data_IF_366636043901
#
_entry.id   IF_366636043901
#
_cell.length_a   1.000
_cell.length_b   1.000
_cell.length_c   1.000
_cell.angle_alpha   90.00
_cell.angle_beta   90.00
_cell.angle_gamma   90.00
#
_symmetry.space_group_name_H-M   'P 1'
#
loop_
_entity.id
_entity.type
_entity.pdbx_description
1 polymer ?
#
# COMPACT_ATOMS: atom_id res chain seq x y z
N UNK A 1 -36.99 -1.13 -1.41
CA UNK A 1 -36.38 -0.67 -2.32
C UNK A 1 -35.36 0.72 -2.37
N UNK A 2 -35.58 1.30 -1.54
CA UNK A 2 -34.53 2.49 -0.71
C UNK A 2 -33.09 2.13 0.18
N UNK A 3 -33.85 1.28 0.80
CA UNK A 3 -32.41 0.57 1.80
C UNK A 3 -32.12 -0.79 0.97
N UNK A 4 -32.47 -1.09 0.18
CA UNK A 4 -31.60 -2.09 -0.45
C UNK A 4 -30.85 -1.44 -1.44
N UNK A 5 -30.82 -0.16 -1.94
CA UNK A 5 -29.96 0.54 -3.00
C UNK A 5 -28.77 0.85 -2.70
N UNK A 6 -29.56 1.67 -0.60
CA UNK A 6 -28.27 1.99 0.18
C UNK A 6 -27.46 0.84 0.39
N UNK A 7 -27.62 -0.21 0.87
CA UNK A 7 -26.75 -0.84 0.71
C UNK A 7 -26.12 -1.33 0.07
N UNK A 8 -26.50 -1.08 -1.79
CA UNK A 8 -25.83 -2.08 -2.99
C UNK A 8 -24.83 -0.84 -2.77
N UNK A 9 -25.01 -0.04 -2.82
CA UNK A 9 -24.10 1.53 -2.91
C UNK A 9 -22.87 1.16 -1.97
N UNK A 10 -23.49 0.91 -0.48
CA UNK A 10 -21.94 0.87 0.62
C UNK A 10 -21.28 -0.56 0.21
N UNK A 11 -21.74 -1.63 -0.20
CA UNK A 11 -21.12 -2.57 -0.36
C UNK A 11 -20.10 -2.43 -1.80
N UNK A 12 -20.81 -1.97 -2.90
CA UNK A 12 -19.95 -1.40 -4.02
C UNK A 12 -18.81 -0.19 -3.57
N UNK A 13 -19.31 -0.06 -2.58
CA UNK A 13 -17.69 1.03 -1.86
C UNK A 13 -16.65 0.64 -1.38
N UNK A 14 -17.26 -0.42 -0.67
CA UNK A 14 -16.44 -1.19 0.24
C UNK A 14 -15.18 -2.24 -1.19
N UNK A 15 -16.33 -2.61 -2.10
CA UNK A 15 -15.36 -3.52 -2.69
C UNK A 15 -14.45 -2.55 -3.80
N UNK A 16 -14.65 -1.60 -3.88
CA UNK A 16 -14.32 -0.55 -4.78
C UNK A 16 -13.00 0.21 -4.45
N UNK A 17 -13.28 0.39 -2.83
CA UNK A 17 -11.93 0.87 -2.39
C UNK A 17 -11.05 -0.53 -2.02
N UNK A 18 -11.63 -1.44 -2.21
CA UNK A 18 -10.32 -2.59 -1.56
C UNK A 18 -10.12 -3.16 -3.36
N UNK A 19 -10.22 -3.37 -4.19
CA UNK A 19 -10.11 -4.14 -5.61
C UNK A 19 -9.66 -3.01 -6.62
N UNK A 20 -10.04 -2.12 -6.53
CA UNK A 20 -9.45 -1.36 -7.82
C UNK A 20 -8.12 -0.44 -7.91
N UNK A 21 -7.60 -0.85 -9.06
CA UNK A 21 -5.92 -0.31 -8.89
C UNK A 21 -6.11 1.13 -8.25
N UNK A 22 -4.99 1.42 -7.86
CA UNK A 22 -4.25 3.04 -7.71
C UNK A 22 -3.64 3.59 -9.27
N UNK A 23 -4.76 4.54 -9.88
CA UNK A 23 -3.60 4.39 -10.76
C UNK A 23 -2.34 5.68 -10.45
N UNK A 24 -1.46 5.27 -11.48
CA UNK A 24 -0.12 6.09 -11.56
C UNK A 24 0.74 5.65 -10.55
N UNK A 25 1.14 3.99 -10.08
CA UNK A 25 1.49 3.33 -9.85
C UNK A 25 2.19 2.44 -10.38
N UNK A 26 3.20 2.34 -11.23
CA UNK A 26 4.16 1.94 -11.98
C UNK A 26 4.90 0.73 -10.79
N UNK A 27 4.74 -0.40 -11.40
CA UNK A 27 5.83 -1.54 -10.59
C UNK A 27 7.41 -1.15 -11.10
N UNK A 28 7.98 -1.38 -10.09
CA UNK A 28 9.64 -0.75 -9.92
C UNK A 28 10.66 -2.08 -9.73
N UNK A 29 11.46 -2.53 -10.63
CA UNK A 29 12.52 -3.19 -10.11
C UNK A 29 13.77 -2.70 -9.14
N UNK A 30 14.31 -1.31 -9.39
CA UNK A 30 15.49 -0.82 -8.70
C UNK A 30 15.15 0.28 -8.07
N UNK A 31 16.42 0.15 -7.26
CA UNK A 31 16.32 1.31 -6.20
C UNK A 31 15.78 2.68 -6.65
N UNK A 32 14.83 3.53 -5.98
CA UNK A 32 15.43 4.86 -6.54
C UNK A 32 16.19 5.53 -5.58
N UNK A 33 16.41 6.32 -5.65
CA UNK A 33 17.81 6.65 -4.92
C UNK A 33 17.21 7.91 -3.88
N UNK A 34 15.64 8.35 -4.85
CA UNK A 34 15.21 10.03 -3.99
C UNK A 34 13.65 9.74 -3.25
N UNK A 35 13.85 8.08 -3.36
CA UNK A 35 12.37 7.95 -2.63
C UNK A 35 12.56 6.37 -1.44
N UNK A 36 11.29 6.94 0.03
CA UNK A 36 11.76 6.23 0.77
C UNK A 36 11.26 4.89 0.19
N UNK A 37 11.42 3.42 0.75
CA UNK A 37 11.25 2.51 0.45
C UNK A 37 10.19 2.12 2.18
N UNK A 38 9.02 1.87 1.34
CA UNK A 38 8.13 2.14 2.74
C UNK A 38 7.52 0.43 2.69
N UNK A 39 7.76 -0.53 3.60
CA UNK A 39 7.16 -2.05 3.63
C UNK A 39 6.08 -2.31 4.12
N UNK A 40 4.60 -2.77 3.59
CA UNK A 40 3.53 -3.07 4.01
C UNK A 40 3.27 -4.05 4.32
N UNK A 41 4.01 -4.96 4.14
CA UNK A 41 3.76 -6.67 4.25
C UNK A 41 3.88 -6.59 6.13
N UNK A 42 2.87 -7.82 6.27
CA UNK A 42 3.41 -8.23 7.86
C UNK A 42 4.84 -8.52 8.03
N UNK A 43 4.95 -8.19 9.50
CA UNK A 43 6.37 -8.74 10.03
C UNK A 43 7.08 -9.97 9.80
N UNK A 44 6.10 -10.84 9.64
CA UNK A 44 6.68 -12.10 9.72
C UNK A 44 7.25 -12.29 8.18
N UNK A 45 6.20 -11.82 7.15
CA UNK A 45 7.19 -11.83 5.67
C UNK A 45 8.08 -11.12 5.97
N UNK A 46 8.11 -9.76 6.38
CA UNK A 46 9.05 -8.55 6.13
C UNK A 46 10.40 -9.36 6.90
N UNK A 47 10.23 -10.06 7.86
CA UNK A 47 11.16 -10.73 8.81
C UNK A 47 11.93 -11.82 8.08
N UNK A 48 11.04 -12.93 7.35
CA UNK A 48 11.47 -13.83 6.15
C UNK A 48 12.79 -13.27 5.48
N UNK A 49 12.20 -12.06 4.50
CA UNK A 49 13.11 -11.47 3.53
C UNK A 49 12.81 -10.23 3.39
N UNK A 50 13.84 -9.72 4.19
CA UNK A 50 14.23 -8.23 4.75
C UNK A 50 14.49 -7.30 3.72
N UNK A 51 14.08 -6.09 3.25
CA UNK A 51 14.35 -5.08 2.15
C UNK A 51 15.15 -4.16 2.91
N UNK A 52 16.85 -4.14 2.73
CA UNK A 52 17.67 -3.62 3.18
C UNK A 52 17.18 -1.60 2.44
N UNK A 53 17.39 -1.14 3.86
CA UNK A 53 17.01 0.06 4.08
C UNK A 53 15.47 0.85 3.74
N UNK A 54 14.56 -0.15 3.74
CA UNK A 54 13.08 0.12 3.87
C UNK A 54 12.48 0.07 5.29
N UNK A 55 11.82 1.40 5.63
CA UNK A 55 10.65 1.51 6.81
C UNK A 55 10.02 0.22 7.19
N UNK A 56 9.85 -0.61 7.94
CA UNK A 56 8.65 -1.38 8.32
C UNK A 56 7.41 -0.86 9.17
N UNK A 57 6.42 -0.75 8.17
CA UNK A 57 5.11 -0.37 8.92
C UNK A 57 4.23 -1.29 7.79
N UNK A 58 3.61 -2.73 8.71
CA UNK A 58 2.98 -3.15 8.21
C UNK A 58 1.28 -2.61 7.52
N UNK A 59 0.65 -3.18 6.36
CA UNK A 59 -0.38 -2.18 6.27
C UNK A 59 -1.41 -1.46 7.26
N UNK A 60 -1.85 -2.76 7.93
CA UNK A 60 -2.79 -2.27 9.16
C UNK A 60 -2.37 -1.53 10.75
N UNK A 61 -1.35 -1.12 10.42
CA UNK A 61 -0.41 -0.39 11.52
C UNK A 61 0.24 1.44 10.71
N UNK A 62 -0.04 1.31 9.49
CA UNK A 62 0.18 2.48 8.45
C UNK A 62 -0.24 3.68 8.98
N UNK A 63 -1.79 3.84 9.12
CA UNK A 63 -2.29 5.07 9.78
C UNK A 63 -1.50 5.57 11.69
N UNK A 64 -1.44 4.32 12.19
CA UNK A 64 -0.69 4.63 13.05
C UNK A 64 0.57 5.50 13.45
N UNK A 65 1.47 4.79 12.45
CA UNK A 65 3.04 5.42 11.99
C UNK A 65 2.92 6.07 11.25
N UNK A 66 2.27 6.55 10.21
CA UNK A 66 2.15 7.45 9.07
C UNK A 66 3.17 8.54 9.41
N UNK A 67 3.55 9.04 10.50
CA UNK A 67 4.22 10.29 11.05
C UNK A 67 5.77 9.97 10.75
N UNK A 68 6.61 8.63 11.34
CA UNK A 68 7.48 7.83 10.52
C UNK A 68 8.01 7.89 9.39
N UNK A 69 7.25 8.02 8.17
CA UNK A 69 7.94 8.20 7.17
C UNK A 69 8.71 9.35 6.63
N UNK A 70 9.76 9.87 6.66
CA UNK A 70 10.39 11.02 6.46
C UNK A 70 10.34 11.65 5.54
N UNK A 71 9.25 11.26 4.53
CA UNK A 71 9.90 11.70 2.83
C UNK A 71 8.25 11.42 2.04
N UNK A 72 7.87 12.75 1.28
CA UNK A 72 6.38 12.29 0.55
C UNK A 72 6.51 11.73 -0.39
N UNK A 73 8.00 11.32 -0.94
CA UNK A 73 8.37 10.34 -1.83
C UNK A 73 8.66 8.96 -1.60
N UNK A 74 7.40 8.34 -1.97
CA UNK A 74 7.49 7.14 -1.11
C UNK A 74 7.52 5.22 -2.51
N UNK A 75 8.32 4.70 -2.69
CA UNK A 75 8.19 3.37 -3.41
C UNK A 75 7.32 2.03 -2.01
N UNK A 76 6.59 1.12 -2.73
CA UNK A 76 5.87 0.31 -1.56
C UNK A 76 6.25 -0.93 -1.93
N UNK A 77 6.44 -1.71 -0.75
CA UNK A 77 7.10 -2.84 -1.07
C UNK A 77 5.37 -3.94 -0.35
N UNK A 78 5.04 -4.77 -0.70
CA UNK A 78 3.88 -5.59 -0.77
C UNK A 78 3.83 -6.78 -1.02
N UNK A 79 2.55 -7.82 -0.31
CA UNK A 79 2.66 -8.74 -0.68
C UNK A 79 1.83 -9.27 -1.76
N UNK A 80 0.94 -8.57 -2.39
CA UNK A 80 0.01 -8.85 -3.48
C UNK A 80 -0.43 -7.44 -3.39
N UNK A 81 -1.52 -7.44 -4.84
CA UNK A 81 -2.04 -6.26 -5.00
C UNK A 81 -2.74 -5.47 -4.02
N UNK A 82 -3.41 -6.20 -3.76
CA UNK A 82 -4.46 -5.89 -2.32
C UNK A 82 -3.79 -4.91 -1.39
N UNK A 83 -3.23 -5.43 -1.33
CA UNK A 83 -2.39 -4.56 0.25
C UNK A 83 -1.70 -3.46 -0.29
N UNK A 84 -0.94 -3.77 -1.32
CA UNK A 84 -0.30 -2.58 -2.18
C UNK A 84 -1.23 -1.28 -2.77
N UNK A 85 -2.78 -1.53 -2.95
CA UNK A 85 -3.72 -1.15 -3.74
C UNK A 85 -4.55 0.22 -2.37
N UNK A 86 -4.34 -1.15 -1.09
CA UNK A 86 -4.94 -0.26 -0.09
C UNK A 86 -3.69 0.64 0.58
N UNK A 87 -3.28 0.05 0.42
CA UNK A 87 -1.52 1.11 1.02
C UNK A 87 -1.19 2.61 0.14
N UNK A 88 -1.15 2.42 -1.43
CA UNK A 88 -1.13 3.70 -2.04
C UNK A 88 -2.01 4.65 -1.99
N UNK A 89 -3.39 3.74 -1.67
CA UNK A 89 -4.26 5.11 -1.39
C UNK A 89 -4.54 5.55 -0.22
N UNK A 90 -4.37 4.77 1.12
CA UNK A 90 -3.83 5.64 2.26
C UNK A 90 -2.90 6.47 2.28
N UNK A 91 -1.10 6.04 1.68
CA UNK A 91 -0.59 7.48 1.37
C UNK A 91 -0.66 8.18 0.79
N UNK A 92 -1.72 8.24 -0.41
CA UNK A 92 -2.44 9.10 -1.05
C UNK A 92 -3.14 10.02 -0.50
N UNK A 93 -3.61 9.44 0.44
CA UNK A 93 -4.98 10.46 0.99
C UNK A 93 -4.21 11.06 2.37
N UNK A 94 -2.94 11.06 2.97
CA UNK A 94 -2.08 11.26 3.77
C UNK A 94 -1.25 12.18 3.09
N UNK A 95 -1.57 12.72 2.01
CA UNK A 95 -0.44 13.77 1.33
C UNK A 95 0.86 13.26 0.40
N UNK A 96 1.04 11.78 0.69
CA UNK A 96 2.37 11.60 0.34
C UNK A 96 2.68 10.95 -1.18
N UNK A 97 3.35 11.20 -2.56
CA UNK A 97 3.59 11.10 -3.48
C UNK A 97 4.14 9.36 -3.52
N UNK A 98 3.35 8.87 -3.67
CA UNK A 98 3.48 7.20 -4.10
C UNK A 98 4.10 6.84 -5.26
N UNK A 99 5.51 6.44 -6.14
CA UNK A 99 5.73 6.89 -7.04
C UNK A 99 5.82 5.58 -7.63
N UNK A 100 5.64 4.24 -7.05
CA UNK A 100 5.67 3.18 -7.63
C UNK A 100 5.77 2.12 -6.58
N UNK A 101 5.45 0.73 -6.72
CA UNK A 101 5.23 -0.86 -6.05
C UNK A 101 6.42 -1.57 -6.57
N UNK A 102 6.90 -2.50 -5.11
CA UNK A 102 7.26 -3.83 -5.77
C UNK A 102 6.21 -4.72 -5.14
N UNK A 103 6.24 -5.94 -5.72
CA UNK A 103 5.22 -7.13 -4.89
C UNK A 103 6.79 -8.20 -4.55
N UNK A 104 6.76 -8.34 -3.00
CA UNK A 104 7.57 -9.34 -2.63
C UNK A 104 7.14 -10.47 -1.80
N UNK A 105 6.19 -11.23 -2.17
CA UNK A 105 5.77 -12.18 -1.34
C UNK A 105 5.86 -13.72 -2.72
N UNK A 106 5.97 -14.53 -1.35
CA UNK A 106 5.95 -16.20 -2.47
C UNK A 106 4.59 -15.53 -3.62
N UNK A 107 4.93 -15.77 -4.47
CA UNK A 107 4.05 -15.89 -5.74
C UNK A 107 3.28 -17.50 -5.35
N UNK A 108 1.76 -17.27 -5.35
CA UNK A 108 1.32 -18.33 -4.54
C UNK A 108 0.70 -18.57 -6.18
#
# INVERSE_FOLDING_TARGET
>A
MLTSIIISLFLVSLIFNRYVPVRNVPAVKTKQKDAVWVDLRDYQDSAKNPVNGAINIPCGYLKRYIKEIPNEQIVIIASNEVEKNFGARLLKKYGFNVKGYTITGPSQ
#
